data_IF_230703964325
#
_entry.id   IF_230703964325
#
_cell.length_a   1.000
_cell.length_b   1.000
_cell.length_c   1.000
_cell.angle_alpha   90.00
_cell.angle_beta   90.00
_cell.angle_gamma   90.00
#
_symmetry.space_group_name_H-M   'P 1'
#
loop_
_entity.id
_entity.type
_entity.pdbx_description
1 polymer ?
#
# COMPACT_ATOMS: atom_id res chain seq x y z
N UNK A 1 13.44 -5.40 -0.37
CA UNK A 1 13.99 -6.74 -0.52
C UNK A 1 15.22 -7.21 0.21
N UNK A 2 16.38 -6.30 -0.19
CA UNK A 2 17.53 -7.25 0.20
C UNK A 2 17.68 -6.09 1.99
N UNK A 3 16.58 -5.26 1.82
CA UNK A 3 16.61 -4.68 3.36
C UNK A 3 15.51 -5.46 4.60
N UNK A 4 14.86 -6.46 4.20
CA UNK A 4 14.01 -7.55 4.79
C UNK A 4 14.95 -9.08 5.07
N UNK A 5 15.52 -9.78 4.14
CA UNK A 5 16.79 -10.54 4.23
C UNK A 5 17.69 -10.12 5.22
N UNK A 6 17.95 -8.92 5.17
CA UNK A 6 19.62 -8.55 6.16
C UNK A 6 18.68 -8.30 7.64
N UNK A 7 17.14 -8.24 7.55
CA UNK A 7 16.43 -7.52 9.27
C UNK A 7 15.75 -9.00 9.81
N UNK A 8 15.07 -9.69 9.24
CA UNK A 8 14.33 -10.94 9.81
C UNK A 8 14.56 -12.31 8.91
N UNK A 9 15.03 -12.64 8.24
CA UNK A 9 15.73 -13.68 7.85
C UNK A 9 14.47 -14.88 7.31
N UNK A 10 13.27 -14.08 6.98
CA UNK A 10 12.13 -14.48 6.87
C UNK A 10 11.14 -13.81 5.20
N UNK A 11 11.31 -14.23 3.87
CA UNK A 11 10.48 -13.52 3.41
C UNK A 11 8.59 -13.84 3.88
N UNK A 12 7.76 -12.87 4.03
CA UNK A 12 6.51 -13.65 4.96
C UNK A 12 5.60 -14.06 2.78
N UNK A 13 5.72 -14.84 2.41
CA UNK A 13 5.03 -15.39 1.28
C UNK A 13 3.18 -15.19 1.05
N UNK A 14 3.26 -16.00 2.99
CA UNK A 14 1.87 -16.20 2.61
C UNK A 14 0.85 -15.17 3.14
N UNK A 15 1.49 -14.00 3.62
CA UNK A 15 0.26 -12.60 3.64
C UNK A 15 0.09 -12.33 2.19
N UNK A 16 1.46 -12.00 1.87
CA UNK A 16 1.54 -11.75 0.10
C UNK A 16 0.68 -12.29 -0.73
N UNK A 17 0.32 -13.45 -0.34
CA UNK A 17 -0.61 -14.36 -1.26
C UNK A 17 -1.92 -13.49 -0.94
N UNK A 18 -2.20 -13.82 0.18
CA UNK A 18 -3.51 -13.44 1.10
C UNK A 18 -4.01 -11.85 0.50
N UNK A 19 -3.29 -11.06 0.24
CA UNK A 19 -3.07 -10.00 -0.24
C UNK A 19 -3.54 -9.75 -1.86
N UNK A 20 -2.87 -10.76 -2.54
CA UNK A 20 -2.79 -10.83 -3.93
C UNK A 20 -4.04 -11.45 -4.29
N UNK A 21 -4.09 -12.38 -3.05
CA UNK A 21 -5.91 -12.88 -3.77
C UNK A 21 -7.41 -11.77 -3.58
N UNK A 22 -6.94 -11.23 -2.02
CA UNK A 22 -8.05 -10.01 -1.75
C UNK A 22 -7.97 -9.03 -2.87
N UNK A 23 -7.10 -8.67 -3.44
CA UNK A 23 -6.77 -7.64 -4.21
C UNK A 23 -7.29 -7.86 -5.31
N UNK A 24 -7.19 -9.13 -5.96
CA UNK A 24 -7.59 -9.48 -7.16
C UNK A 24 -9.28 -9.43 -7.17
N UNK A 25 -9.94 -10.07 -6.02
CA UNK A 25 -11.09 -9.86 -6.20
C UNK A 25 -11.62 -7.71 -6.23
N UNK A 26 -11.11 -7.58 -5.38
CA UNK A 26 -11.28 -5.84 -5.00
C UNK A 26 -11.00 -5.39 -6.92
N UNK A 27 -9.53 -6.12 -7.35
CA UNK A 27 -9.53 -4.90 -8.90
C UNK A 27 -11.22 -5.98 -9.56
N UNK A 28 -11.58 -7.12 -9.39
CA UNK A 28 -12.52 -7.64 -10.39
C UNK A 28 -13.91 -6.76 -10.10
N UNK A 29 -13.92 -6.13 -8.74
CA UNK A 29 -14.92 -5.01 -8.28
C UNK A 29 -14.92 -4.08 -8.52
N UNK A 30 -13.62 -3.41 -9.53
CA UNK A 30 -13.42 -2.41 -9.64
C UNK A 30 -12.90 -1.04 -8.94
N UNK A 31 -12.96 -1.73 -7.79
CA UNK A 31 -12.31 -0.79 -6.61
C UNK A 31 -11.50 -0.33 -7.02
N UNK A 32 -10.22 -1.30 -7.04
CA UNK A 32 -8.94 -0.21 -7.02
C UNK A 32 -8.05 -0.98 -8.27
N UNK A 33 -7.06 -0.32 -9.09
CA UNK A 33 -6.23 -0.76 -9.84
C UNK A 33 -5.43 -1.71 -9.58
N UNK A 34 -4.93 -2.57 -10.52
CA UNK A 34 -4.12 -3.74 -10.60
C UNK A 34 -2.89 -3.15 -10.39
N UNK A 35 -2.43 -2.02 -10.93
CA UNK A 35 -1.14 -1.43 -10.65
C UNK A 35 -0.86 -1.26 -8.78
N UNK A 36 -1.85 -0.68 -7.71
CA UNK A 36 -1.69 -0.76 -6.74
C UNK A 36 -1.69 -2.09 -6.14
N UNK A 37 -2.87 -2.59 -6.47
CA UNK A 37 -2.26 -4.16 -5.90
C UNK A 37 -1.59 -4.82 -5.67
N UNK A 38 -0.56 -4.95 -7.01
CA UNK A 38 0.63 -5.34 -7.34
C UNK A 38 1.83 -4.49 -6.44
N UNK A 39 1.94 -3.59 -6.41
CA UNK A 39 2.70 -2.65 -5.25
C UNK A 39 2.32 -3.11 -3.89
N UNK A 40 1.04 -3.34 -3.09
CA UNK A 40 0.19 -4.00 -1.89
C UNK A 40 0.90 -5.20 -1.92
N UNK A 41 0.95 -6.31 -2.69
CA UNK A 41 1.46 -7.46 -2.81
C UNK A 41 2.87 -7.54 -2.83
N UNK A 42 3.72 -6.62 -3.47
CA UNK A 42 5.15 -6.75 -2.95
C UNK A 42 5.50 -6.01 -1.70
N UNK A 43 4.57 -4.84 -1.34
CA UNK A 43 5.01 -4.39 0.04
C UNK A 43 5.10 -5.29 1.27
N UNK A 44 3.66 -6.36 0.72
CA UNK A 44 3.39 -7.36 2.07
C UNK A 44 4.48 -8.55 2.20
N UNK A 45 5.39 -8.95 1.09
CA UNK A 45 6.58 -9.58 0.97
C UNK A 45 7.27 -9.05 2.35
N UNK A 46 7.79 -7.52 2.48
CA UNK A 46 8.40 -7.15 3.00
C UNK A 46 8.10 -6.80 4.47
N UNK A 47 6.69 -7.17 5.13
CA UNK A 47 6.10 -6.55 6.17
C UNK A 47 6.12 -8.22 6.89
N UNK A 48 6.46 -7.73 8.30
CA UNK A 48 6.24 -9.18 9.06
C UNK A 48 4.71 -8.95 9.70
N UNK A 49 3.91 -10.09 9.74
CA UNK A 49 2.13 -10.10 9.66
C UNK A 49 1.99 -9.53 10.91
N UNK A 50 2.26 -9.35 12.07
CA UNK A 50 2.12 -8.30 13.57
C UNK A 50 1.86 -6.78 12.51
N UNK A 51 3.09 -6.37 11.68
CA UNK A 51 2.64 -5.03 11.24
C UNK A 51 2.27 -4.41 10.27
N UNK A 52 1.08 -5.72 9.61
CA UNK A 52 0.36 -5.73 8.62
C UNK A 52 -0.97 -4.33 8.57
N UNK A 53 -1.53 -4.72 10.25
CA UNK A 53 -2.86 -4.18 10.29
C UNK A 53 -2.23 -2.28 10.40
N UNK A 54 -0.96 -2.25 11.57
CA UNK A 54 -0.26 -0.70 10.96
C UNK A 54 0.14 -0.02 9.59
N UNK A 55 0.90 -0.98 9.46
CA UNK A 55 0.86 -0.77 7.82
C UNK A 55 -0.29 -0.24 6.85
N UNK A 56 -1.28 -1.43 6.73
CA UNK A 56 -2.58 -0.65 6.08
C UNK A 56 -3.62 0.62 6.94
N UNK A 57 -2.98 0.76 8.58
CA UNK A 57 -3.68 2.02 8.79
C UNK A 57 -3.04 3.28 8.55
N UNK A 58 -1.89 3.26 8.51
CA UNK A 58 -0.38 4.43 7.77
C UNK A 58 -1.07 4.46 6.41
N UNK A 59 -1.19 3.66 5.38
CA UNK A 59 -1.30 3.56 3.95
C UNK A 59 -2.92 4.20 3.90
N UNK A 60 -4.02 3.56 4.64
CA UNK A 60 -5.66 3.84 4.63
C UNK A 60 -5.26 5.75 4.83
N UNK A 61 -4.57 5.87 5.92
CA UNK A 61 -4.20 7.40 6.74
C UNK A 61 -3.66 8.58 5.99
N UNK A 62 -2.36 7.89 4.86
CA UNK A 62 -1.60 8.65 3.90
C UNK A 62 -2.64 8.95 2.61
N UNK A 63 -3.40 7.64 2.05
CA UNK A 63 -4.33 7.92 1.44
C UNK A 63 -5.63 9.07 1.65
N UNK A 64 -6.23 9.11 3.08
CA UNK A 64 -6.89 10.13 3.42
C UNK A 64 -6.58 11.31 3.46
N UNK A 65 -5.41 11.91 3.48
CA UNK A 65 -4.41 12.89 3.49
C UNK A 65 -4.35 13.25 2.09
N UNK A 66 -3.75 12.45 1.05
CA UNK A 66 -3.94 12.24 -0.58
C UNK A 66 -5.50 12.71 -1.49
N UNK A 67 -6.34 12.29 -0.76
CA UNK A 67 -7.29 12.78 -1.05
C UNK A 67 -7.84 13.98 -0.27
N UNK A 68 -7.57 14.24 0.72
CA UNK A 68 -7.60 15.85 0.92
C UNK A 68 -7.10 17.00 0.35
N UNK A 69 -5.66 16.78 0.31
CA UNK A 69 -4.76 17.28 -0.12
C UNK A 69 -4.74 17.91 -2.02
N UNK A 70 -5.53 16.71 -2.64
CA UNK A 70 -5.73 16.28 -3.87
C UNK A 70 -6.75 17.24 -4.57
N UNK A 71 -7.91 16.76 -3.04
CA UNK A 71 -9.46 18.04 -3.39
C UNK A 71 -8.71 19.47 -3.51
N UNK A 72 -8.02 19.55 -2.64
CA UNK A 72 -7.75 20.89 -2.54
C UNK A 72 -7.20 21.65 -3.24
N UNK A 73 -5.93 21.20 -3.86
CA UNK A 73 -4.72 21.42 -4.67
C UNK A 73 -5.36 21.21 -6.39
N UNK A 74 -6.01 19.91 -6.50
CA UNK A 74 -5.52 19.00 -7.90
C UNK A 74 -7.13 18.71 -8.17
N UNK A 75 -8.50 19.54 -8.16
CA UNK A 75 -9.37 19.14 -8.19
C UNK A 75 -9.68 18.59 -9.71
N UNK A 76 -9.60 19.16 -11.16
CA UNK A 76 -8.98 18.58 -12.50
C UNK A 76 -8.57 17.83 -12.13
N UNK A 77 -7.05 17.66 -12.01
CA UNK A 77 -6.24 16.49 -12.62
C UNK A 77 -6.44 15.32 -11.88
N UNK A 78 -7.37 15.05 -10.73
CA UNK A 78 -7.86 14.00 -10.09
C UNK A 78 -8.69 13.29 -10.89
N UNK A 79 -10.18 14.22 -11.26
CA UNK A 79 -11.60 13.95 -12.08
C UNK A 79 -10.66 13.61 -13.40
N UNK A 80 -9.58 14.01 -14.39
CA UNK A 80 -8.71 13.29 -15.63
C UNK A 80 -7.87 12.27 -15.58
N UNK A 81 -6.81 12.11 -14.34
CA UNK A 81 -6.05 11.22 -14.31
C UNK A 81 -6.13 10.02 -13.25
N UNK A 82 -7.10 10.48 -12.40
CA UNK A 82 -7.74 9.60 -11.18
C UNK A 82 -6.50 10.03 -9.94
N UNK A 83 -6.52 9.18 -8.73
CA UNK A 83 -5.92 9.85 -7.78
C UNK A 83 -4.38 9.21 -7.80
N UNK A 84 -3.44 9.59 -7.32
CA UNK A 84 -2.13 8.64 -7.41
C UNK A 84 -2.33 7.75 -5.74
N UNK A 85 -2.70 6.37 -6.04
CA UNK A 85 -2.95 5.87 -4.73
C UNK A 85 -1.65 5.11 -4.50
N UNK A 86 -0.79 4.93 -5.30
CA UNK A 86 0.73 4.28 -5.24
C UNK A 86 1.64 5.21 -4.26
N UNK A 87 1.27 6.70 -4.82
CA UNK A 87 2.30 7.23 -3.52
C UNK A 87 1.66 7.41 -2.09
N UNK A 88 0.61 7.32 -1.70
CA UNK A 88 -0.13 6.77 -0.55
C UNK A 88 0.25 5.95 0.02
N UNK A 89 0.49 4.53 -0.92
CA UNK A 89 0.91 3.20 -0.14
C UNK A 89 2.11 3.52 -0.44
N UNK A 90 3.31 3.66 -1.08
CA UNK A 90 4.35 4.36 -0.89
C UNK A 90 5.05 5.04 0.23
N UNK A 91 4.02 6.24 0.90
CA UNK A 91 4.28 6.96 1.89
C UNK A 91 3.70 6.06 3.13
N UNK A 92 2.88 5.46 2.89
CA UNK A 92 2.23 4.78 4.52
C UNK A 92 3.50 3.58 4.88
N UNK A 93 4.16 2.67 3.74
CA UNK A 93 4.94 1.72 3.42
C UNK A 93 6.23 2.44 4.49
N UNK A 94 6.33 3.65 4.19
CA UNK A 94 8.00 4.45 4.68
C UNK A 94 7.96 4.69 5.90
N UNK A 95 6.11 5.57 6.53
CA UNK A 95 6.27 5.88 8.03
C UNK A 95 6.31 4.67 8.36
N UNK A 96 5.55 3.34 8.43
CA UNK A 96 5.77 2.31 8.69
C UNK A 96 7.00 2.05 9.12
N UNK A 97 7.68 1.52 8.02
CA UNK A 97 9.17 1.41 8.07
C UNK A 97 10.55 1.99 9.09
N UNK A 98 9.74 3.03 9.08
CA UNK A 98 10.57 4.43 10.23
C UNK A 98 10.28 3.58 11.21
N UNK A 99 8.89 3.46 11.91
CA UNK A 99 8.15 3.54 13.16
C UNK A 99 8.78 2.50 14.09
N UNK A 100 8.74 1.38 12.67
CA UNK A 100 9.09 -0.46 12.94
C UNK A 100 9.81 -0.96 12.46
N UNK A 101 10.94 0.26 11.74
CA UNK A 101 12.30 -0.27 11.39
C UNK A 101 13.51 -0.24 12.73
#
# INVERSE_FOLDING_TARGET
MIFTYLKYDTVFIFPALVSLSVGFILFTLKVIGAGDIKLISVLMLAIPSFQIMSFLFFTTFSGLLLIIVGWLFFKNEIKTKGLPYGVAISTGFFINSILFG
#
